data_IF_875578131392
#
_entry.id   IF_875578131392
#
_cell.length_a   1.000
_cell.length_b   1.000
_cell.length_c   1.000
_cell.angle_alpha   90.00
_cell.angle_beta   90.00
_cell.angle_gamma   90.00
#
_symmetry.space_group_name_H-M   'P 1'
#
loop_
_entity.id
_entity.type
_entity.pdbx_description
1 polymer ?
#
# COMPACT_ATOMS: atom_id res chain seq x y z
N UNK A 1 64.51 18.91 -0.50
CA UNK A 1 63.77 19.02 0.07
C UNK A 1 62.25 18.05 -0.20
N UNK A 2 62.34 16.88 -0.13
CA UNK A 2 61.01 16.46 -0.75
C UNK A 2 59.45 16.82 -0.46
N UNK A 3 58.44 17.19 -0.91
CA UNK A 3 57.38 17.61 -0.34
C UNK A 3 56.19 16.08 0.57
N UNK A 4 56.45 16.62 1.78
CA UNK A 4 55.88 14.93 2.28
C UNK A 4 53.91 14.89 1.76
N UNK A 5 54.68 14.02 0.81
CA UNK A 5 53.07 13.05 0.73
C UNK A 5 52.02 12.77 1.42
N UNK A 6 52.36 12.92 2.89
CA UNK A 6 51.71 11.84 3.93
C UNK A 6 50.25 12.86 3.96
N UNK A 7 50.24 14.39 3.86
CA UNK A 7 48.94 14.82 4.00
C UNK A 7 47.66 14.74 3.06
N UNK A 8 47.90 14.21 1.75
CA UNK A 8 47.60 13.68 0.38
C UNK A 8 46.65 12.32 0.65
N UNK A 9 47.37 11.12 1.01
CA UNK A 9 47.19 10.28 1.71
C UNK A 9 45.34 10.12 2.07
N UNK A 10 45.74 11.23 3.59
CA UNK A 10 44.92 10.84 4.88
C UNK A 10 43.87 11.50 4.49
N UNK A 11 43.16 12.64 3.69
CA UNK A 11 42.47 13.66 2.63
C UNK A 11 41.63 12.55 2.23
N UNK A 12 42.44 11.56 1.32
CA UNK A 12 41.44 10.65 0.09
C UNK A 12 40.49 9.52 1.02
N UNK A 13 41.40 9.12 1.92
CA UNK A 13 40.57 8.07 3.43
C UNK A 13 39.55 8.88 3.84
N UNK A 14 40.01 10.23 3.94
CA UNK A 14 38.58 10.86 5.19
C UNK A 14 37.44 10.60 4.29
N UNK A 15 37.71 11.82 2.71
CA UNK A 15 36.73 11.42 1.57
C UNK A 15 36.22 10.37 1.49
N UNK A 16 37.02 9.24 1.53
CA UNK A 16 36.06 7.62 0.30
C UNK A 16 35.49 7.48 2.17
N UNK A 17 36.06 7.77 3.28
CA UNK A 17 35.47 7.08 3.89
C UNK A 17 33.51 8.02 4.40
N UNK A 18 33.78 9.22 4.18
CA UNK A 18 32.40 9.94 4.11
C UNK A 18 31.71 9.65 3.15
N UNK A 19 32.16 9.37 2.05
CA UNK A 19 31.08 8.57 0.58
C UNK A 19 30.58 7.22 1.27
N UNK A 20 31.94 6.64 1.52
CA UNK A 20 31.19 5.37 1.78
C UNK A 20 30.05 5.65 3.25
N UNK A 21 30.15 6.28 3.69
CA UNK A 21 29.18 6.21 4.92
C UNK A 21 28.49 6.80 4.44
N UNK A 22 27.77 8.16 3.62
CA UNK A 22 26.93 8.97 2.76
C UNK A 22 25.84 7.37 2.06
N UNK A 23 27.13 6.55 1.77
CA UNK A 23 26.17 5.61 0.61
C UNK A 23 25.62 4.37 1.22
N UNK A 24 25.95 4.10 2.76
CA UNK A 24 24.85 3.36 3.78
C UNK A 24 24.20 4.42 4.23
N UNK A 25 23.94 5.88 4.52
CA UNK A 25 23.12 6.54 5.11
C UNK A 25 21.50 6.33 4.71
N UNK A 26 20.94 5.56 5.39
CA UNK A 26 19.16 6.09 4.61
C UNK A 26 18.81 7.14 5.30
N UNK A 27 18.60 8.30 5.10
CA UNK A 27 17.74 9.11 5.47
C UNK A 27 15.99 8.58 5.28
N UNK A 28 15.16 8.74 6.26
CA UNK A 28 13.93 8.33 6.28
C UNK A 28 13.17 9.27 5.15
N UNK A 29 12.42 9.09 4.54
CA UNK A 29 11.57 9.68 3.72
C UNK A 29 10.08 11.02 4.96
N UNK A 30 9.69 11.61 4.65
CA UNK A 30 8.67 12.71 5.13
C UNK A 30 7.60 12.67 4.25
N UNK A 31 7.01 12.64 5.53
CA UNK A 31 5.38 12.95 4.21
C UNK A 31 4.68 13.70 5.49
N UNK A 32 3.41 14.46 5.00
CA UNK A 32 2.82 15.37 5.14
C UNK A 32 1.34 15.41 4.54
N UNK A 33 0.21 15.72 5.49
CA UNK A 33 -1.19 16.32 5.27
C UNK A 33 -1.21 17.73 5.31
N UNK A 34 -1.45 18.28 3.95
CA UNK A 34 -1.83 19.78 3.31
C UNK A 34 -3.64 19.57 3.43
N UNK A 35 -4.05 20.64 3.50
CA UNK A 35 -5.22 21.42 3.07
C UNK A 35 -6.49 21.70 3.94
N UNK A 36 -6.31 21.28 5.40
CA UNK A 36 -7.12 21.10 6.46
C UNK A 36 -6.61 22.59 7.77
N UNK A 37 -5.55 22.91 7.61
CA UNK A 37 -4.92 24.10 8.28
C UNK A 37 -5.05 25.59 7.82
N UNK A 38 -5.84 25.93 6.73
CA UNK A 38 -5.76 27.19 6.30
C UNK A 38 -6.14 28.37 7.18
N UNK A 39 -6.72 28.34 8.37
CA UNK A 39 -7.00 29.23 9.33
C UNK A 39 -5.59 28.85 10.53
N UNK A 40 -4.72 27.76 10.13
CA UNK A 40 -3.69 27.40 11.39
C UNK A 40 -2.59 28.02 10.64
N UNK A 41 -2.22 27.81 9.58
CA UNK A 41 -0.93 28.69 8.61
C UNK A 41 -0.14 27.04 8.27
N UNK A 42 -1.35 26.13 7.71
CA UNK A 42 0.02 25.59 6.41
C UNK A 42 -0.18 25.91 5.21
N UNK A 43 -0.38 27.20 4.79
CA UNK A 43 0.78 27.93 3.96
C UNK A 43 0.04 27.61 2.67
N UNK A 44 0.79 28.06 1.44
CA UNK A 44 0.20 27.43 0.04
C UNK A 44 0.95 26.02 -0.32
N UNK A 45 0.20 25.34 -1.27
CA UNK A 45 0.71 23.67 -1.09
C UNK A 45 2.30 23.62 -1.84
N UNK A 46 2.61 24.88 -2.75
CA UNK A 46 3.78 25.68 -3.27
C UNK A 46 4.83 25.88 -2.41
N UNK A 47 4.40 26.40 -1.03
CA UNK A 47 6.05 26.78 -0.13
C UNK A 47 5.54 25.36 0.62
N UNK A 48 4.59 24.90 1.16
CA UNK A 48 5.00 23.65 1.67
C UNK A 48 6.01 22.97 0.90
N UNK A 49 5.97 22.56 -0.03
CA UNK A 49 7.06 21.71 -1.32
C UNK A 49 8.49 22.49 -1.33
N UNK A 50 8.28 23.71 -1.11
CA UNK A 50 9.25 24.89 -1.55
C UNK A 50 10.34 24.51 -0.32
N UNK A 51 9.60 24.24 0.82
CA UNK A 51 10.66 23.72 2.32
C UNK A 51 11.78 22.63 2.23
N UNK A 52 11.86 22.05 0.87
CA UNK A 52 12.47 20.68 1.16
C UNK A 52 12.90 19.57 2.20
N UNK A 53 11.22 19.74 2.64
CA UNK A 53 11.49 19.18 4.45
C UNK A 53 10.83 17.46 3.50
N UNK A 54 9.78 17.19 2.79
CA UNK A 54 8.78 16.51 2.20
C UNK A 54 9.12 16.01 0.87
N UNK A 55 9.24 14.73 1.40
CA UNK A 55 9.14 13.45 0.10
C UNK A 55 7.38 13.31 -0.38
N UNK A 56 6.55 13.32 0.39
CA UNK A 56 5.65 12.81 0.38
C UNK A 56 4.08 14.12 0.43
N UNK A 57 3.28 14.37 -0.10
CA UNK A 57 2.85 15.53 0.42
C UNK A 57 0.79 14.64 0.24
N UNK A 58 0.16 15.11 0.99
CA UNK A 58 -0.85 14.08 1.53
C UNK A 58 -2.00 15.37 0.95
N UNK A 59 -2.66 15.47 -0.07
CA UNK A 59 -3.73 16.68 -0.08
C UNK A 59 -4.60 15.84 0.16
N UNK A 60 -5.82 17.12 1.85
CA UNK A 60 -6.92 16.20 2.65
C UNK A 60 -8.14 16.95 2.17
N UNK A 61 -9.11 16.93 2.62
CA UNK A 61 -9.37 15.46 1.64
C UNK A 61 -10.65 15.72 1.04
N UNK A 62 -10.61 14.26 0.08
CA UNK A 62 -11.79 13.50 -0.49
C UNK A 62 -13.04 12.82 0.97
N UNK A 63 -13.64 13.75 1.05
CA UNK A 63 -14.02 13.32 2.28
C UNK A 63 -15.52 12.67 2.35
N UNK A 64 -16.34 13.02 1.50
CA UNK A 64 -17.67 12.23 0.87
C UNK A 64 -17.71 11.79 -0.45
N UNK A 65 -18.01 10.59 -0.73
CA UNK A 65 -18.05 9.36 -1.50
C UNK A 65 -18.45 7.90 -1.33
N UNK A 66 -19.15 7.17 -2.57
CA UNK A 66 -19.59 6.17 -2.47
C UNK A 66 -20.98 6.12 -1.56
N UNK A 67 -21.67 4.78 -1.61
CA UNK A 67 -22.90 4.47 -1.37
C UNK A 67 -23.70 5.56 -1.88
N UNK A 68 -23.57 5.71 -3.28
CA UNK A 68 -24.41 6.65 -4.24
C UNK A 68 -24.12 8.29 -4.07
N UNK A 69 -23.13 8.36 -3.31
CA UNK A 69 -23.05 10.22 -2.68
C UNK A 69 -22.00 10.62 -4.30
N UNK A 70 -22.28 11.79 -4.44
CA UNK A 70 -21.50 12.58 -5.43
C UNK A 70 -20.47 12.85 -4.35
N UNK A 71 -18.80 12.50 -5.20
CA UNK A 71 -18.17 12.82 -4.21
C UNK A 71 -17.91 14.39 -4.10
N UNK A 72 -17.16 14.83 -2.76
CA UNK A 72 -17.04 16.10 -2.33
C UNK A 72 -15.54 16.43 -1.98
N UNK A 73 -14.55 16.81 -2.29
CA UNK A 73 -13.12 17.55 -1.98
C UNK A 73 -13.62 18.68 -1.32
N UNK A 74 -12.68 18.37 0.25
CA UNK A 74 -12.75 19.63 1.21
C UNK A 74 -11.37 20.00 1.51
N UNK A 75 -10.96 21.44 1.53
CA UNK A 75 -9.95 22.25 1.52
C UNK A 75 -10.00 22.93 2.25
N UNK A 76 -10.71 23.06 3.67
CA UNK A 76 -11.12 24.11 4.26
C UNK A 76 -11.36 25.44 3.66
N UNK A 77 -10.52 26.38 3.70
CA UNK A 77 -10.82 28.02 3.36
C UNK A 77 -9.97 28.28 2.37
N UNK A 78 -8.54 26.89 1.85
CA UNK A 78 -7.32 26.97 0.72
C UNK A 78 -8.54 27.89 -0.41
N UNK A 79 -9.73 26.58 -0.77
CA UNK A 79 -10.63 27.23 -2.04
C UNK A 79 -11.29 26.30 -2.18
N UNK A 80 -12.55 26.67 -2.79
CA UNK A 80 -13.85 26.32 -3.21
C UNK A 80 -13.99 25.22 -4.24
N UNK A 81 -14.36 24.14 -4.32
CA UNK A 81 -14.38 23.30 -5.49
C UNK A 81 -14.97 23.88 -6.32
N UNK A 82 -16.84 23.93 -6.01
CA UNK A 82 -17.57 24.25 -6.21
C UNK A 82 -17.56 25.47 -7.28
N UNK A 83 -17.26 26.31 -6.48
CA UNK A 83 -17.14 27.27 -7.33
C UNK A 83 -15.39 27.78 -8.50
N UNK A 84 -14.86 26.41 -8.51
CA UNK A 84 -13.90 26.16 -9.00
C UNK A 84 -12.60 26.54 -9.00
N UNK A 85 -12.05 27.22 -7.79
CA UNK A 85 -11.15 28.20 -7.03
C UNK A 85 -9.68 27.03 -7.10
N UNK A 86 -10.17 25.97 -6.43
CA UNK A 86 -9.30 24.75 -6.22
C UNK A 86 -8.50 24.46 -7.59
N UNK A 87 -8.66 25.00 -8.95
CA UNK A 87 -8.07 24.52 -10.42
C UNK A 87 -6.65 25.13 -10.39
N UNK A 88 -6.79 26.21 -9.95
CA UNK A 88 -5.37 27.40 -9.28
C UNK A 88 -4.02 25.96 -8.61
N UNK A 89 -4.58 25.23 -8.36
CA UNK A 89 -3.60 24.10 -7.15
C UNK A 89 -2.98 23.47 -8.13
N UNK A 90 -3.48 23.20 -9.62
CA UNK A 90 -2.82 22.47 -10.38
C UNK A 90 -1.41 23.14 -10.64
N UNK A 91 -1.03 24.06 -10.87
CA UNK A 91 0.13 24.88 -10.51
C UNK A 91 1.44 24.59 -9.90
N UNK A 92 0.47 24.65 -8.53
CA UNK A 92 1.30 24.30 -7.30
C UNK A 92 1.83 22.90 -7.36
N UNK A 93 0.59 22.22 -7.35
CA UNK A 93 0.93 20.71 -7.56
C UNK A 93 2.36 20.22 -8.32
N UNK A 94 2.08 20.79 -9.56
CA UNK A 94 3.36 20.69 -10.46
C UNK A 94 4.73 21.35 -10.06
N UNK A 95 4.56 22.26 -9.39
CA UNK A 95 5.64 22.77 -8.59
C UNK A 95 6.04 22.12 -7.82
N UNK A 96 5.35 21.59 -6.97
CA UNK A 96 5.66 19.96 -6.04
C UNK A 96 6.47 18.83 -6.75
N UNK A 97 6.27 18.21 -7.84
CA UNK A 97 6.25 17.60 -8.78
C UNK A 97 7.84 17.93 -9.46
N UNK A 98 7.75 18.42 -9.95
CA UNK A 98 8.94 19.25 -10.50
C UNK A 98 10.56 19.17 -9.28
N UNK A 99 9.93 19.66 -8.14
CA UNK A 99 10.71 19.79 -7.00
C UNK A 99 11.31 18.03 -6.28
N UNK A 100 10.45 16.68 -6.96
CA UNK A 100 10.74 15.61 -6.59
C UNK A 100 9.83 15.19 -5.83
N UNK A 101 8.79 15.94 -5.07
CA UNK A 101 7.50 15.47 -3.88
C UNK A 101 7.04 15.07 -4.68
N UNK A 102 6.39 13.69 -4.22
CA UNK A 102 5.33 13.36 -4.10
C UNK A 102 3.82 13.98 -3.92
N UNK A 103 2.61 14.19 -4.61
CA UNK A 103 1.67 14.61 -4.10
C UNK A 103 0.63 13.33 -4.37
N UNK A 104 -0.04 13.38 -3.27
CA UNK A 104 -1.39 12.49 -3.23
C UNK A 104 -2.46 12.93 -2.97
N UNK A 105 -3.70 12.52 -3.02
CA UNK A 105 -4.67 12.82 -3.18
C UNK A 105 -5.14 11.45 -1.77
N UNK A 106 -5.84 12.40 -0.39
CA UNK A 106 -5.97 11.27 0.47
C UNK A 106 -7.52 11.38 0.99
N UNK A 107 -8.04 9.93 1.44
CA UNK A 107 -9.46 9.83 0.92
C UNK A 107 -9.77 9.78 2.72
N UNK A 108 -11.15 10.35 3.03
CA UNK A 108 -11.58 9.75 4.16
C UNK A 108 -11.40 11.18 5.09
N UNK A 109 -10.48 10.62 6.40
CA UNK A 109 -9.75 11.69 7.37
C UNK A 109 -11.02 11.70 8.31
N UNK A 110 -11.28 12.21 9.55
CA UNK A 110 -11.74 12.24 10.73
C UNK A 110 -13.40 12.27 10.88
N UNK A 111 -13.08 13.31 10.25
CA UNK A 111 -14.85 13.87 9.48
C UNK A 111 -15.07 13.99 7.71
N UNK A 112 -16.23 13.48 7.64
CA UNK A 112 -17.29 13.32 6.01
C UNK A 112 -18.13 12.24 6.21
N UNK A 113 -18.40 11.89 5.38
CA UNK A 113 -19.44 11.01 4.56
C UNK A 113 -19.11 10.05 3.56
N UNK A 114 -18.39 8.68 3.91
CA UNK A 114 -17.77 7.76 3.11
C UNK A 114 -18.13 6.37 3.68
N UNK A 115 -18.22 5.91 2.72
CA UNK A 115 -18.81 4.43 2.98
C UNK A 115 -18.57 3.47 1.41
N UNK A 116 -18.51 2.43 1.34
CA UNK A 116 -18.43 1.39 -0.02
C UNK A 116 -19.43 0.38 0.26
N UNK A 117 -20.81 0.42 -0.38
CA UNK A 117 -21.74 -0.19 0.07
C UNK A 117 -21.86 -1.40 -0.92
N UNK A 118 -20.83 -1.68 -2.01
CA UNK A 118 -20.28 -3.05 -2.65
C UNK A 118 -19.37 -3.54 -3.30
N UNK A 119 -19.17 -3.87 -3.76
CA UNK A 119 -17.24 -4.03 -4.96
C UNK A 119 -18.12 -3.25 -6.17
N UNK A 120 -19.07 -2.97 -6.37
CA UNK A 120 -19.29 -2.14 -7.90
C UNK A 120 -19.53 -0.76 -7.39
N UNK A 121 -20.02 -0.18 -6.21
CA UNK A 121 -19.57 0.92 -5.64
C UNK A 121 -18.06 1.27 -5.37
N UNK A 122 -17.26 0.50 -5.05
CA UNK A 122 -15.55 0.96 -5.13
C UNK A 122 -15.26 0.70 -6.11
N UNK A 123 -15.62 0.09 -7.40
CA UNK A 123 -15.15 0.40 -8.63
C UNK A 123 -15.35 1.64 -9.16
N UNK A 124 -16.80 1.90 -8.79
CA UNK A 124 -17.03 2.99 -9.47
C UNK A 124 -16.62 4.93 -8.90
N UNK A 125 -16.11 4.48 -7.52
CA UNK A 125 -15.54 5.64 -6.41
C UNK A 125 -14.06 5.18 -7.18
N UNK A 126 -13.31 3.89 -7.57
CA UNK A 126 -11.82 3.96 -8.55
C UNK A 126 -12.26 4.42 -9.67
N UNK A 127 -13.33 4.57 -10.80
CA UNK A 127 -13.86 5.18 -11.84
C UNK A 127 -13.20 7.09 -11.67
N UNK A 128 -14.24 7.44 -10.89
CA UNK A 128 -13.93 8.35 -10.32
C UNK A 128 -13.05 8.89 -10.30
N UNK A 129 -12.27 8.57 -9.10
CA UNK A 129 -10.51 8.86 -8.87
C UNK A 129 -9.70 8.87 -10.08
N UNK A 130 -9.88 8.27 -10.52
CA UNK A 130 -9.05 7.31 -11.66
C UNK A 130 -9.48 8.96 -13.16
N UNK A 131 -10.63 9.20 -13.44
CA UNK A 131 -10.46 10.62 -14.20
C UNK A 131 -10.66 11.53 -13.56
N UNK A 132 -11.17 11.58 -12.77
CA UNK A 132 -10.66 13.12 -11.74
C UNK A 132 -9.68 13.66 -11.26
N UNK A 133 -8.71 13.03 -11.02
CA UNK A 133 -7.55 13.28 -10.16
C UNK A 133 -6.56 12.66 -10.54
N UNK A 134 -6.45 11.44 -11.41
CA UNK A 134 -5.67 10.61 -12.01
C UNK A 134 -5.00 11.10 -13.37
N UNK A 135 -4.78 9.73 -13.76
CA UNK A 135 -4.11 9.59 -15.49
C UNK A 135 -5.50 9.50 -16.33
N UNK A 136 -6.35 9.57 -15.70
CA UNK A 136 -7.59 9.53 -16.72
C UNK A 136 -8.48 10.72 -17.29
N UNK A 137 -9.71 10.93 -17.43
CA UNK A 137 -9.63 12.02 -18.44
C UNK A 137 -11.36 12.35 -17.56
N UNK A 138 -11.75 14.17 -17.59
CA UNK A 138 -12.96 14.73 -17.26
C UNK A 138 -12.62 15.79 -17.59
N UNK A 139 -13.54 16.74 -18.27
CA UNK A 139 -14.21 17.97 -18.07
C UNK A 139 -14.10 18.72 -16.96
N UNK A 140 -14.15 18.43 -15.55
CA UNK A 140 -14.43 18.83 -14.60
C UNK A 140 -13.72 17.71 -13.48
N UNK A 141 -12.55 17.80 -13.50
CA UNK A 141 -11.14 18.10 -12.66
C UNK A 141 -11.10 19.36 -11.63
N UNK A 142 -12.08 19.27 -10.25
CA UNK A 142 -11.48 19.93 -9.06
C UNK A 142 -10.17 20.68 -8.82
N UNK A 143 -8.91 19.85 -9.08
CA UNK A 143 -7.76 20.26 -8.90
C UNK A 143 -6.97 21.18 -10.55
N UNK A 144 -7.70 21.58 -11.24
CA UNK A 144 -7.37 21.53 -12.76
C UNK A 144 -6.51 20.17 -12.92
N UNK A 145 -5.49 20.45 -14.29
CA UNK A 145 -5.26 19.57 -15.09
C UNK A 145 -4.04 18.64 -14.80
N UNK A 146 -3.56 19.07 -13.30
CA UNK A 146 -2.93 18.26 -12.82
C UNK A 146 -3.15 16.40 -12.64
N UNK A 147 -1.96 15.64 -12.63
CA UNK A 147 -2.57 14.56 -12.15
C UNK A 147 -1.29 13.99 -11.22
N UNK A 148 -2.15 13.49 -10.32
CA UNK A 148 -1.53 13.64 -8.96
C UNK A 148 -0.86 11.93 -9.31
N UNK A 149 0.27 11.94 -8.03
CA UNK A 149 1.24 10.70 -8.37
C UNK A 149 0.77 9.61 -7.59
N UNK A 150 -0.57 9.78 -6.48
CA UNK A 150 -1.41 8.52 -6.27
C UNK A 150 -2.34 8.70 -5.42
N UNK A 151 -2.89 7.84 -4.46
CA UNK A 151 -4.13 8.09 -3.48
C UNK A 151 -3.93 7.39 -2.41
N UNK A 152 -4.10 7.86 -1.39
CA UNK A 152 -3.48 7.90 0.10
C UNK A 152 -5.02 7.51 1.01
N UNK A 153 -5.25 6.31 1.59
CA UNK A 153 -6.79 5.58 2.33
C UNK A 153 -6.45 6.26 3.83
N UNK A 154 -7.01 7.17 4.34
CA UNK A 154 -7.08 7.78 5.70
C UNK A 154 -8.30 7.36 5.78
N UNK A 155 -8.61 5.88 6.31
CA UNK A 155 -9.90 5.19 6.52
C UNK A 155 -10.12 5.52 8.34
N UNK A 156 -10.87 6.12 8.64
CA UNK A 156 -11.11 6.48 10.23
C UNK A 156 -12.28 6.10 10.55
N UNK A 157 -13.60 5.90 10.02
CA UNK A 157 -15.09 5.47 10.18
C UNK A 157 -15.78 4.65 9.38
N UNK A 158 -16.88 3.81 9.65
CA UNK A 158 -17.49 2.82 8.91
C UNK A 158 -16.69 1.32 9.35
N UNK A 159 -17.01 0.31 8.68
CA UNK A 159 -17.06 -0.77 8.67
C UNK A 159 -15.69 -1.35 7.98
N UNK A 160 -15.36 -0.44 7.39
CA UNK A 160 -14.13 -0.79 6.56
C UNK A 160 -14.11 -1.67 5.04
N UNK A 161 -15.53 -2.18 5.16
CA UNK A 161 -15.63 -2.91 3.19
C UNK A 161 -15.24 -2.34 2.68
N UNK A 162 -14.79 -3.29 1.58
CA UNK A 162 -14.74 -2.82 -0.12
C UNK A 162 -13.70 -2.23 -0.07
N UNK A 163 -12.91 -1.65 0.78
CA UNK A 163 -11.41 -1.05 0.30
C UNK A 163 -10.42 -1.74 0.19
N UNK A 164 -10.39 -3.09 0.18
CA UNK A 164 -9.60 -3.63 -0.40
C UNK A 164 -9.91 -4.10 -2.32
N UNK A 165 -10.99 -3.63 -2.66
CA UNK A 165 -11.71 -4.20 -3.96
C UNK A 165 -10.99 -2.74 -4.72
N UNK A 166 -11.77 -1.41 -3.80
CA UNK A 166 -10.79 -0.05 -4.43
C UNK A 166 -9.63 -0.48 -4.51
N UNK A 167 -8.96 -0.35 -3.19
CA UNK A 167 -7.27 -0.29 -3.84
C UNK A 167 -6.88 -1.17 -4.70
N UNK A 168 -7.38 -2.31 -5.12
CA UNK A 168 -7.22 -3.52 -6.13
C UNK A 168 -7.74 -2.61 -7.54
N UNK A 169 -8.65 -2.14 -7.75
CA UNK A 169 -9.41 -1.54 -8.98
C UNK A 169 -8.59 -0.06 -9.06
N UNK A 170 -8.09 0.82 -8.05
CA UNK A 170 -7.27 1.93 -8.40
C UNK A 170 -5.80 1.09 -8.76
N UNK A 171 -5.25 0.11 -8.21
CA UNK A 171 -4.26 -0.10 -8.51
C UNK A 171 -4.17 -1.13 -10.22
N UNK A 172 -5.03 -1.59 -10.36
CA UNK A 172 -5.63 -2.21 -12.45
C UNK A 172 -5.09 -0.74 -12.98
N UNK A 173 -6.15 0.34 -12.86
CA UNK A 173 -5.77 1.51 -13.71
C UNK A 173 -4.71 2.07 -13.94
N UNK A 174 -3.75 2.15 -12.57
CA UNK A 174 -2.23 2.55 -12.82
C UNK A 174 -1.43 1.79 -13.32
N UNK A 175 -1.51 0.37 -13.44
CA UNK A 175 -0.84 -0.18 -14.23
C UNK A 175 -0.87 -0.16 -15.21
N UNK A 176 -1.67 0.31 -16.12
CA UNK A 176 -2.02 0.66 -17.63
C UNK A 176 -1.12 1.86 -17.99
N UNK A 177 -0.97 2.79 -17.15
CA UNK A 177 -0.12 4.25 -17.15
C UNK A 177 0.99 4.69 -16.43
N UNK A 178 1.68 3.51 -16.10
CA UNK A 178 2.82 3.73 -16.01
C UNK A 178 3.18 3.97 -14.29
N UNK A 179 1.93 3.52 -13.57
CA UNK A 179 1.92 3.81 -12.46
C UNK A 179 1.83 4.42 -11.05
N UNK A 180 0.95 4.05 -9.90
CA UNK A 180 0.67 5.52 -8.95
C UNK A 180 1.23 4.58 -7.70
N UNK A 181 0.90 5.97 -6.79
CA UNK A 181 1.35 5.43 -5.58
C UNK A 181 0.13 4.86 -4.45
N UNK A 182 0.07 3.76 -3.54
CA UNK A 182 -1.53 3.67 -3.03
C UNK A 182 -0.66 3.51 -1.36
N UNK A 183 -1.33 4.57 -0.86
CA UNK A 183 -0.55 4.88 0.88
C UNK A 183 -1.83 4.27 1.35
N UNK A 184 -1.53 4.23 3.00
CA UNK A 184 -2.56 3.96 4.05
C UNK A 184 -2.20 4.69 5.06
N UNK A 185 -3.09 5.25 6.38
CA UNK A 185 -2.73 5.63 7.39
C UNK A 185 -3.70 5.04 8.50
N UNK A 186 -3.51 4.11 8.92
CA UNK A 186 -4.35 2.92 9.76
C UNK A 186 -3.72 3.76 11.25
N UNK A 187 -4.95 3.65 12.29
CA UNK A 187 -4.52 3.56 13.35
C UNK A 187 -3.67 3.23 14.47
N UNK A 188 -2.66 2.99 15.03
CA UNK A 188 -1.88 2.34 16.21
C UNK A 188 -2.71 1.19 16.42
N UNK A 189 -3.72 0.51 16.78
CA UNK A 189 -4.51 -0.57 17.52
C UNK A 189 -4.28 -2.04 16.16
N UNK A 190 -3.52 -2.75 16.29
CA UNK A 190 -3.84 -3.72 15.69
C UNK A 190 -4.58 -5.13 15.59
N UNK A 191 -5.37 -5.53 14.79
CA UNK A 191 -5.43 -4.95 13.04
C UNK A 191 -6.24 -4.06 13.18
N UNK A 192 -5.73 -2.88 12.65
CA UNK A 192 -6.95 -1.90 11.93
C UNK A 192 -8.53 -2.33 11.98
N UNK A 193 -9.04 -1.50 12.18
CA UNK A 193 -10.38 -2.02 12.16
C UNK A 193 -11.10 -1.68 10.71
N UNK A 194 -10.23 -0.54 10.13
CA UNK A 194 -11.08 -0.22 8.28
C UNK A 194 -10.18 -0.57 7.69
N UNK A 195 -8.87 -0.68 7.71
CA UNK A 195 -7.80 -0.98 6.87
C UNK A 195 -7.29 -2.27 7.08
N UNK A 196 -7.43 -3.61 7.82
CA UNK A 196 -7.27 -4.59 7.56
C UNK A 196 -7.73 -5.37 6.50
N UNK A 197 -6.47 -5.91 5.43
CA UNK A 197 -6.73 -6.82 4.18
C UNK A 197 -7.10 -7.98 4.83
N UNK A 198 -7.41 -8.35 6.06
CA UNK A 198 -7.60 -10.11 6.01
C UNK A 198 -9.39 -9.90 6.68
N UNK A 199 -9.77 -9.20 6.17
CA UNK A 199 -11.55 -8.92 6.51
C UNK A 199 -11.93 -9.90 5.63
N UNK A 200 -11.42 -10.25 5.14
CA UNK A 200 -12.40 -11.83 3.64
C UNK A 200 -11.57 -13.21 4.43
N UNK A 201 -12.16 -14.26 4.37
CA UNK A 201 -12.07 -15.58 4.34
C UNK A 201 -11.36 -16.24 2.72
N UNK A 202 -10.21 -15.55 3.10
CA UNK A 202 -9.91 -16.54 1.92
C UNK A 202 -8.11 -15.57 1.39
N UNK A 203 -8.07 -14.74 1.66
CA UNK A 203 -6.94 -13.97 1.35
C UNK A 203 -5.93 -13.91 2.54
N UNK A 204 -4.57 -14.76 2.26
CA UNK A 204 -3.63 -14.91 3.33
C UNK A 204 -2.81 -13.85 2.49
N UNK A 205 -2.77 -12.74 2.79
CA UNK A 205 -0.81 -11.53 3.07
C UNK A 205 -0.50 -11.94 3.89
N UNK A 206 0.85 -12.89 3.29
CA UNK A 206 2.37 -12.48 3.75
C UNK A 206 2.27 -11.53 4.00
N UNK A 207 2.43 -10.99 4.66
CA UNK A 207 3.25 -9.65 4.91
C UNK A 207 5.56 -9.96 4.76
N UNK A 208 5.64 -10.24 3.68
CA UNK A 208 7.17 -10.10 3.22
C UNK A 208 8.04 -9.18 4.00
N UNK A 209 8.71 -8.76 5.13
CA UNK A 209 9.89 -8.23 4.82
C UNK A 209 11.52 -8.83 4.01
N UNK A 210 10.98 -8.54 2.84
CA UNK A 210 12.71 -8.82 2.09
C UNK A 210 12.93 -7.77 2.24
N UNK A 211 14.54 -7.27 2.89
CA UNK A 211 15.51 -6.85 2.73
C UNK A 211 16.28 -6.85 0.96
N UNK A 212 15.80 -7.10 -0.30
CA UNK A 212 16.97 -7.42 -1.37
C UNK A 212 16.26 -6.58 -2.64
N UNK A 213 16.62 -5.71 -3.01
CA UNK A 213 16.56 -5.45 -4.42
C UNK A 213 16.32 -6.62 -5.17
N UNK A 214 15.03 -7.18 -5.71
CA UNK A 214 15.07 -8.30 -6.84
C UNK A 214 14.03 -7.00 -7.91
N UNK A 215 14.71 -7.29 -9.25
CA UNK A 215 13.19 -6.94 -9.86
C UNK A 215 12.52 -7.72 -10.14
N UNK A 216 10.86 -6.98 -10.33
CA UNK A 216 9.84 -8.25 -10.68
C UNK A 216 10.23 -8.48 -12.46
N UNK A 217 10.91 -9.47 -12.13
CA UNK A 217 10.31 -10.21 -13.53
C UNK A 217 9.06 -10.69 -13.42
N UNK A 218 7.91 -10.30 -14.31
CA UNK A 218 6.77 -11.00 -14.67
C UNK A 218 6.40 -12.10 -14.49
N UNK A 219 5.85 -13.06 -14.05
CA UNK A 219 5.51 -14.29 -14.00
C UNK A 219 4.89 -14.36 -15.48
N UNK A 220 5.40 -15.17 -16.33
CA UNK A 220 4.81 -15.30 -17.93
C UNK A 220 3.50 -16.06 -17.55
N UNK A 221 2.43 -15.58 -17.82
CA UNK A 221 1.04 -16.25 -18.16
C UNK A 221 1.28 -17.86 -18.51
N UNK A 222 0.62 -18.90 -17.58
CA UNK A 222 1.08 -20.47 -17.93
C UNK A 222 -0.50 -20.40 -19.27
N UNK A 223 -0.19 -20.41 -20.56
CA UNK A 223 -1.18 -20.86 -21.18
C UNK A 223 -1.43 -22.04 -21.13
N UNK A 224 -3.07 -21.62 -21.28
CA UNK A 224 -4.04 -23.01 -21.18
C UNK A 224 -4.16 -24.18 -22.31
N UNK A 225 -2.97 -24.85 -22.12
CA UNK A 225 -3.02 -26.04 -22.95
C UNK A 225 -3.94 -26.90 -22.95
N UNK A 226 -4.77 -26.72 -23.49
CA UNK A 226 -5.75 -28.08 -23.64
C UNK A 226 -4.97 -29.41 -23.64
N UNK A 227 -4.37 -30.40 -22.56
CA UNK A 227 -4.24 -31.45 -22.53
C UNK A 227 -5.36 -32.66 -23.45
N UNK A 228 -4.90 -32.82 -25.02
CA UNK A 228 -5.59 -33.87 -24.84
C UNK A 228 -5.29 -35.32 -24.78
N UNK A 229 -6.21 -35.95 -24.11
CA UNK A 229 -6.01 -37.28 -23.96
C UNK A 229 -6.01 -38.33 -25.31
N UNK A 230 -4.30 -38.58 -25.46
CA UNK A 230 -4.33 -39.51 -26.75
C UNK A 230 -4.29 -40.96 -25.89
N UNK A 231 -4.68 -42.36 -26.49
CA UNK A 231 -4.52 -43.17 -25.93
C UNK A 231 -2.88 -44.25 -25.80
N UNK A 232 -2.54 -44.63 -24.76
CA UNK A 232 -1.85 -45.96 -24.52
C UNK A 232 -2.43 -47.03 -25.31
N UNK A 233 -1.35 -47.84 -25.74
CA UNK A 233 -1.82 -49.04 -26.70
C UNK A 233 -0.50 -49.63 -25.86
N UNK A 234 -1.46 -51.08 -25.31
CA UNK A 234 -0.57 -52.55 -26.18
C UNK A 234 -1.43 -53.45 -25.00
N UNK A 235 -1.16 -54.60 -25.42
CA UNK A 235 -2.08 -55.93 -24.87
C UNK A 235 -3.10 -56.39 -24.77
N UNK A 236 -4.43 -56.90 -25.46
CA UNK A 236 -4.77 -58.31 -25.33
C UNK A 236 -5.55 -58.08 -24.00
N UNK A 237 -6.98 -58.21 -24.05
CA UNK A 237 -8.29 -59.13 -23.98
C UNK A 237 -9.53 -58.76 -23.99
N UNK A 238 -10.39 -59.83 -24.79
CA UNK A 238 -11.68 -59.52 -24.77
C UNK A 238 -12.86 -59.80 -23.64
N UNK A 239 -13.71 -58.97 -23.45
CA UNK A 239 -15.12 -59.45 -23.45
C UNK A 239 -16.17 -58.32 -22.50
N UNK A 240 -16.84 -58.40 -23.13
CA UNK A 240 -18.28 -56.93 -22.59
C UNK A 240 -18.96 -57.77 -21.64
N UNK A 241 -19.22 -56.92 -20.56
CA UNK A 241 -20.59 -57.27 -20.27
C UNK A 241 -21.00 -55.75 -19.30
N UNK A 242 -22.05 -54.88 -19.05
CA UNK A 242 -22.76 -53.93 -18.34
C UNK A 242 -23.84 -54.77 -17.81
N UNK A 243 -24.80 -54.07 -16.49
CA UNK A 243 -24.53 -53.07 -15.94
C UNK A 243 -25.03 -53.74 -14.15
N UNK A 244 -24.81 -52.82 -13.17
CA UNK A 244 -25.91 -52.32 -12.07
C UNK A 244 -25.19 -51.71 -11.02
N UNK A 245 -25.61 -50.40 -10.61
CA UNK A 245 -26.38 -49.81 -10.19
C UNK A 245 -25.74 -49.29 -8.15
N UNK A 246 -26.51 -47.91 -8.38
CA UNK A 246 -26.66 -47.61 -6.76
C UNK A 246 -25.59 -47.82 -6.07
N UNK A 247 -24.76 -46.81 -5.01
CA UNK A 247 -25.84 -46.07 -4.07
C UNK A 247 -25.11 -44.63 -3.37
N UNK A 248 -25.42 -43.64 -3.30
CA UNK A 248 -24.44 -42.79 -2.15
C UNK A 248 -24.98 -43.31 -0.31
N UNK A 249 -24.40 -43.17 0.32
CA UNK A 249 -24.60 -43.34 1.83
C UNK A 249 -23.61 -42.56 2.54
N UNK A 250 -24.23 -41.39 2.84
CA UNK A 250 -23.66 -40.52 4.22
C UNK A 250 -24.01 -41.25 5.19
N UNK A 251 -22.74 -41.41 6.06
CA UNK A 251 -22.92 -41.37 7.56
C UNK A 251 -21.97 -40.98 8.16
N UNK A 252 -22.86 -40.22 9.33
CA UNK A 252 -21.97 -39.35 10.29
C UNK A 252 -21.44 -40.39 11.18
N UNK A 253 -20.28 -40.30 11.74
CA UNK A 253 -20.30 -41.07 13.37
C UNK A 253 -18.76 -40.12 14.08
N UNK A 254 -19.83 -39.36 15.14
CA UNK A 254 -18.54 -38.47 15.77
C UNK A 254 -17.90 -39.64 17.10
N UNK A 255 -16.77 -39.13 17.55
CA UNK A 255 -15.47 -39.10 17.68
C UNK A 255 -15.17 -39.48 18.34
N UNK A 256 -13.63 -39.87 17.85
CA UNK A 256 -12.06 -40.62 18.93
C UNK A 256 -10.84 -40.11 18.76
N UNK A 257 -10.28 -39.34 19.85
CA UNK A 257 -9.58 -39.29 20.33
C UNK A 257 -8.26 -38.82 19.58
N UNK A 258 -7.40 -37.74 19.69
CA UNK A 258 -6.05 -37.61 19.66
C UNK A 258 -5.05 -38.18 18.74
N UNK A 259 -4.73 -37.87 17.89
CA UNK A 259 -3.51 -37.72 16.94
C UNK A 259 -2.56 -36.87 16.62
N UNK A 260 -1.69 -36.56 17.57
CA UNK A 260 -0.94 -35.51 17.11
C UNK A 260 -0.29 -35.33 15.98
N UNK A 261 -0.59 -34.74 14.79
CA UNK A 261 -0.15 -34.45 13.85
C UNK A 261 1.21 -33.02 13.74
N UNK A 262 2.24 -33.12 14.02
CA UNK A 262 3.60 -32.10 13.97
C UNK A 262 4.02 -31.97 12.97
N UNK A 263 3.19 -30.83 12.24
CA UNK A 263 3.23 -30.40 11.20
C UNK A 263 5.21 -29.30 10.98
N UNK A 264 5.55 -29.72 9.61
CA UNK A 264 7.21 -29.28 10.07
C UNK A 264 6.99 -27.53 9.99
N UNK A 265 5.82 -26.73 10.24
CA UNK A 265 5.81 -25.41 10.66
C UNK A 265 6.41 -24.76 12.25
N UNK A 266 5.74 -26.19 12.74
CA UNK A 266 6.03 -25.62 14.00
C UNK A 266 7.22 -25.52 14.42
N UNK A 267 8.21 -25.90 13.80
CA UNK A 267 9.89 -26.40 13.87
C UNK A 267 10.47 -24.62 13.31
N UNK A 268 9.56 -24.17 12.69
CA UNK A 268 10.20 -23.08 11.95
C UNK A 268 10.01 -21.75 12.74
N UNK A 269 8.52 -21.36 13.31
CA UNK A 269 8.23 -20.54 14.17
C UNK A 269 9.18 -20.64 15.47
N UNK A 270 9.52 -21.57 16.07
CA UNK A 270 10.08 -21.12 17.32
C UNK A 270 11.67 -21.49 16.83
N UNK A 271 11.97 -21.42 15.77
CA UNK A 271 13.23 -21.30 15.77
C UNK A 271 13.58 -19.40 14.98
N UNK A 272 12.92 -19.05 14.70
CA UNK A 272 12.67 -17.65 14.69
C UNK A 272 12.61 -16.96 15.62
N UNK A 273 11.78 -17.05 16.65
CA UNK A 273 11.34 -16.93 17.98
C UNK A 273 13.04 -16.41 18.97
N UNK A 274 13.75 -17.69 18.43
CA UNK A 274 14.45 -18.02 19.53
C UNK A 274 15.86 -17.12 18.53
N UNK A 275 15.22 -16.71 17.70
CA UNK A 275 16.92 -16.19 16.91
C UNK A 275 16.50 -14.57 17.31
N UNK A 276 15.53 -14.14 17.14
CA UNK A 276 14.69 -13.20 17.48
C UNK A 276 15.10 -12.67 19.20
N UNK A 277 15.11 -13.67 19.94
CA UNK A 277 15.05 -13.42 21.52
C UNK A 277 16.65 -13.40 21.73
N UNK A 278 17.71 -13.71 20.74
CA UNK A 278 19.05 -13.83 21.22
C UNK A 278 19.52 -12.97 20.16
N UNK A 279 18.83 -11.72 19.23
CA UNK A 279 18.95 -10.65 18.95
C UNK A 279 18.48 -9.21 19.86
N UNK A 280 17.70 -10.01 20.65
CA UNK A 280 17.53 -8.44 21.45
C UNK A 280 18.16 -8.35 23.29
N UNK A 281 19.22 -8.93 23.62
CA UNK A 281 20.02 -9.22 24.51
C UNK A 281 21.59 -8.44 24.28
N UNK A 282 21.40 -8.22 23.28
CA UNK A 282 22.92 -7.46 23.27
C UNK A 282 23.23 -5.99 22.66
N UNK A 283 21.60 -5.07 23.13
CA UNK A 283 21.99 -3.39 23.06
C UNK A 283 20.52 -3.37 23.61
N UNK A 284 20.54 -3.46 25.01
CA UNK A 284 19.52 -2.97 26.15
C UNK A 284 20.25 -2.40 27.27
N UNK A 285 21.02 -1.42 26.58
CA UNK A 285 21.78 -0.61 28.03
C UNK A 285 21.46 0.66 27.72
N UNK A 286 20.73 1.61 27.88
CA UNK A 286 20.46 3.41 27.55
C UNK A 286 19.36 3.76 26.88
N UNK A 287 18.11 3.76 27.59
CA UNK A 287 16.97 4.76 27.39
C UNK A 287 16.35 4.41 28.51
N UNK A 288 16.16 4.16 30.33
CA UNK A 288 14.80 4.94 30.88
C UNK A 288 15.37 6.14 31.49
N UNK A 289 13.98 6.58 31.44
CA UNK A 289 14.24 8.28 32.09
C UNK A 289 13.55 8.91 30.89
N UNK A 290 11.95 9.65 30.64
CA UNK A 290 11.62 10.52 32.31
C UNK A 290 10.22 9.96 32.00
N UNK A 291 9.78 9.77 33.23
CA UNK A 291 8.15 9.75 33.68
C UNK A 291 8.00 10.34 34.80
N UNK A 292 7.44 11.01 35.26
CA UNK A 292 7.33 11.71 36.74
C UNK A 292 6.33 12.63 36.50
N UNK A 293 5.42 12.36 36.98
CA UNK A 293 4.03 13.00 37.47
C UNK A 293 4.07 14.50 38.69
N UNK A 294 3.66 15.62 38.29
CA UNK A 294 2.71 16.71 39.18
C UNK A 294 2.17 17.36 38.10
#
# INVERSE_FOLDING_TARGET
>A
MAPRLCCSSQFLLAVSFLAAFAAVSNAGKVAVYWGQGADNGDGTLAETCATGLYDFVNIAFLNVYGSGLTPVLNLAAHCNPDAGTCKSLSSEISSCQQSGVKVLLSLGGERGQYSLSSADDARGVADYLWNTFLGGSSDSRPLGDAVLDGIDFDIEQGDGAHYDELATAIASRCNSAGGCLLTAAPQCPYPDAHLDLRSRPGCSATCGCSSTTTHWRTASTPTATRARCRPRGRSGRAACRRPRTSSWACRRRRPLHRAEATSTRTRCCRRCYRRWRARRRTTAESCCGIAGET
#
